data_IF_813291842024
#
_entry.id   IF_813291842024
#
_cell.length_a   1.000
_cell.length_b   1.000
_cell.length_c   1.000
_cell.angle_alpha   90.00
_cell.angle_beta   90.00
_cell.angle_gamma   90.00
#
_symmetry.space_group_name_H-M   'P 1'
#
loop_
_entity.id
_entity.type
_entity.pdbx_description
1 polymer ?
#
# COMPACT_ATOMS: atom_id res chain seq x y z
N UNK A 1 3.28 -20.90 -21.80
CA UNK A 1 3.59 -20.27 -23.53
C UNK A 1 2.22 -19.19 -23.39
N UNK A 2 2.87 -18.29 -24.23
CA UNK A 2 2.28 -16.95 -24.16
C UNK A 2 2.56 -15.92 -25.74
N UNK A 3 1.33 -15.69 -26.77
CA UNK A 3 1.81 -15.18 -27.88
C UNK A 3 0.39 -14.28 -27.91
N UNK A 4 0.81 -13.81 -29.30
CA UNK A 4 -0.63 -12.73 -29.97
C UNK A 4 -0.38 -13.21 -31.06
N UNK A 5 -1.96 -13.57 -31.44
CA UNK A 5 -2.37 -13.56 -33.04
C UNK A 5 -3.24 -13.02 -33.53
N UNK A 6 -3.01 -11.59 -34.02
CA UNK A 6 -3.88 -10.86 -34.34
C UNK A 6 -4.40 -9.91 -33.31
N UNK A 7 -5.48 -9.39 -33.13
CA UNK A 7 -6.43 -9.13 -31.89
C UNK A 7 -5.92 -10.12 -30.80
N UNK A 8 -5.82 -11.08 -30.84
CA UNK A 8 -5.93 -11.99 -29.62
C UNK A 8 -4.80 -12.36 -29.00
N UNK A 9 -4.54 -11.96 -27.47
CA UNK A 9 -3.49 -12.35 -26.80
C UNK A 9 -4.17 -13.81 -26.15
N UNK A 10 -2.66 -14.64 -25.94
CA UNK A 10 -3.23 -15.99 -25.70
C UNK A 10 -2.24 -15.98 -24.55
N UNK A 11 -2.35 -16.75 -23.57
CA UNK A 11 -1.71 -17.04 -21.99
C UNK A 11 -2.11 -18.93 -22.22
N UNK A 12 -1.30 -19.83 -21.70
CA UNK A 12 -1.45 -20.98 -21.62
C UNK A 12 -0.23 -21.75 -20.37
N UNK A 13 -0.59 -21.82 -19.34
CA UNK A 13 0.62 -21.85 -18.48
C UNK A 13 -0.10 -23.84 -17.84
N UNK A 14 0.94 -24.87 -17.34
CA UNK A 14 0.67 -25.57 -17.35
C UNK A 14 2.22 -26.09 -16.17
N UNK A 15 1.62 -26.43 -14.93
CA UNK A 15 3.15 -26.94 -13.76
C UNK A 15 2.60 -27.82 -13.07
N UNK A 16 3.25 -29.13 -13.06
CA UNK A 16 3.44 -29.89 -12.13
C UNK A 16 4.58 -29.91 -11.19
N UNK A 17 3.54 -29.94 -9.94
CA UNK A 17 4.64 -30.14 -8.76
C UNK A 17 4.41 -31.67 -8.26
N UNK A 18 5.47 -31.87 -7.58
CA UNK A 18 5.73 -33.37 -6.49
C UNK A 18 5.22 -33.35 -5.56
N UNK A 19 4.86 -34.35 -5.07
CA UNK A 19 4.40 -34.78 -3.24
C UNK A 19 6.04 -34.13 -2.56
N UNK A 20 5.65 -33.72 -1.67
CA UNK A 20 6.77 -33.50 -0.53
C UNK A 20 6.30 -33.43 1.20
N UNK A 21 6.74 -34.55 1.44
CA UNK A 21 6.56 -35.26 2.74
C UNK A 21 6.81 -34.35 3.98
N UNK A 22 7.96 -33.15 3.77
CA UNK A 22 8.58 -32.25 4.76
C UNK A 22 7.24 -30.93 4.49
N UNK A 23 6.57 -30.87 3.61
CA UNK A 23 5.58 -29.66 3.56
C UNK A 23 4.18 -30.21 3.55
N UNK A 24 4.00 -31.70 3.79
CA UNK A 24 2.75 -32.08 3.83
C UNK A 24 1.85 -31.41 2.73
N UNK A 25 2.52 -31.37 1.37
CA UNK A 25 1.47 -31.43 0.13
C UNK A 25 1.87 -32.68 -0.83
N UNK A 26 0.67 -33.13 -1.58
CA UNK A 26 0.46 -33.74 -2.03
C UNK A 26 0.54 -33.03 -3.94
N UNK A 27 0.93 -33.92 -4.39
CA UNK A 27 1.16 -33.83 -6.15
C UNK A 27 0.10 -33.15 -6.69
N UNK A 28 0.23 -31.93 -7.35
CA UNK A 28 -0.39 -31.46 -8.06
C UNK A 28 -0.19 -30.71 -8.92
N UNK A 29 -1.14 -30.53 -9.93
CA UNK A 29 -0.93 -29.61 -11.48
C UNK A 29 -2.04 -28.45 -11.13
N UNK A 30 -1.26 -27.25 -11.49
CA UNK A 30 -2.13 -26.15 -12.00
C UNK A 30 -1.96 -25.94 -13.38
N UNK A 31 -3.23 -25.00 -13.96
CA UNK A 31 -3.64 -25.07 -15.38
C UNK A 31 -3.88 -23.83 -15.16
N UNK A 32 -3.68 -22.80 -16.21
CA UNK A 32 -4.27 -21.67 -16.18
C UNK A 32 -4.25 -21.36 -17.77
N UNK A 33 -5.77 -21.12 -18.41
CA UNK A 33 -5.77 -20.30 -20.13
C UNK A 33 -6.47 -19.48 -19.80
N UNK A 34 -5.72 -18.44 -20.53
CA UNK A 34 -6.56 -16.46 -21.08
C UNK A 34 -5.91 -16.63 -22.38
N UNK A 35 -7.34 -16.34 -22.83
CA UNK A 35 -7.51 -15.87 -23.66
C UNK A 35 -8.35 -14.19 -24.06
N UNK A 36 -7.40 -13.20 -24.75
CA UNK A 36 -8.05 -11.86 -24.26
C UNK A 36 -8.20 -11.48 -25.96
N UNK A 37 -9.17 -10.64 -26.11
CA UNK A 37 -9.42 -9.90 -27.42
C UNK A 37 -9.06 -8.25 -27.72
N UNK A 38 -8.42 -7.88 -27.96
CA UNK A 38 -8.63 -6.69 -28.33
C UNK A 38 -9.38 -6.02 -29.21
N UNK A 39 -10.47 -4.63 -28.69
CA UNK A 39 -11.11 -4.43 -29.82
C UNK A 39 -11.56 -2.97 -29.75
N UNK A 40 -12.24 -1.91 -30.89
CA UNK A 40 -11.97 -1.07 -30.73
C UNK A 40 -10.93 0.05 -30.78
N UNK A 41 -10.37 0.58 -30.36
CA UNK A 41 -9.18 1.43 -30.03
C UNK A 41 -7.73 0.69 -28.79
N UNK A 42 -8.44 1.05 -27.80
CA UNK A 42 -8.07 0.90 -26.75
C UNK A 42 -9.15 0.07 -25.89
N UNK A 43 -10.07 -0.57 -26.19
CA UNK A 43 -10.68 -1.81 -25.34
C UNK A 43 -10.24 -3.17 -25.58
N UNK A 44 -11.21 -3.92 -24.73
CA UNK A 44 -10.30 -5.28 -24.63
C UNK A 44 -11.74 -6.56 -24.12
N UNK A 45 -11.63 -7.56 -24.40
CA UNK A 45 -12.60 -8.65 -23.56
C UNK A 45 -11.84 -9.48 -23.62
N UNK A 46 -11.64 -9.96 -22.23
CA UNK A 46 -10.77 -11.49 -21.81
C UNK A 46 -11.31 -12.44 -21.01
N UNK A 47 -11.40 -13.93 -21.38
CA UNK A 47 -11.97 -14.58 -20.50
C UNK A 47 -10.63 -15.77 -20.06
N UNK A 48 -11.04 -15.76 -18.58
CA UNK A 48 -9.56 -16.90 -18.18
C UNK A 48 -10.29 -18.18 -17.30
N UNK A 49 -9.87 -19.27 -16.92
CA UNK A 49 -10.07 -20.30 -16.45
C UNK A 49 -8.52 -20.79 -15.81
N UNK A 50 -9.08 -21.31 -14.61
CA UNK A 50 -7.85 -21.72 -13.50
C UNK A 50 -9.02 -23.23 -13.24
N UNK A 51 -7.29 -24.18 -13.09
CA UNK A 51 -7.44 -25.55 -12.30
C UNK A 51 -6.56 -25.67 -11.68
N UNK A 52 -6.72 -26.23 -10.47
CA UNK A 52 -5.82 -27.08 -9.32
C UNK A 52 -6.76 -28.31 -9.37
N UNK A 53 -5.82 -29.20 -9.25
CA UNK A 53 -6.41 -30.77 -8.75
C UNK A 53 -6.34 -31.46 -7.66
N UNK A 54 -5.71 -30.66 -6.96
CA UNK A 54 -5.59 -31.17 -5.13
C UNK A 54 -5.33 -29.77 -4.33
N UNK A 55 -6.27 -29.63 -3.50
CA UNK A 55 -7.08 -28.57 -2.93
C UNK A 55 -5.25 -27.79 -1.54
N UNK A 56 -5.30 -26.74 -1.24
CA UNK A 56 -4.32 -26.90 -0.11
C UNK A 56 -4.88 -27.31 0.87
N UNK A 57 -5.62 -27.60 1.32
CA UNK A 57 -6.53 -28.53 2.78
C UNK A 57 -6.93 -30.23 2.35
N UNK A 58 -6.42 -30.61 1.00
CA UNK A 58 -6.92 -32.28 0.73
C UNK A 58 -6.84 -32.06 -0.62
N UNK A 59 -7.71 -33.76 -0.51
CA UNK A 59 -8.37 -33.98 -2.09
C UNK A 59 -9.56 -33.33 -2.43
N UNK A 60 -9.10 -32.65 -3.68
CA UNK A 60 -10.22 -32.20 -4.37
C UNK A 60 -9.66 -30.98 -5.57
N UNK A 61 -10.79 -30.72 -6.55
CA UNK A 61 -10.56 -30.28 -7.75
C UNK A 61 -11.31 -28.86 -7.46
N UNK A 62 -10.07 -27.63 -7.53
CA UNK A 62 -10.85 -26.33 -7.62
C UNK A 62 -10.46 -25.80 -9.37
N UNK A 63 -11.84 -25.33 -9.50
CA UNK A 63 -12.07 -24.63 -10.83
C UNK A 63 -12.35 -23.12 -10.70
N UNK A 64 -11.62 -22.25 -11.25
CA UNK A 64 -11.93 -20.78 -11.47
C UNK A 64 -12.59 -20.67 -13.10
N UNK A 65 -13.49 -19.89 -13.30
CA UNK A 65 -14.10 -19.43 -14.20
C UNK A 65 -14.26 -17.55 -14.09
N UNK A 66 -13.69 -16.91 -15.44
CA UNK A 66 -14.03 -15.70 -14.94
C UNK A 66 -13.78 -14.93 -16.19
N UNK A 67 -14.52 -13.63 -16.76
CA UNK A 67 -14.27 -12.38 -17.73
C UNK A 67 -14.08 -11.43 -17.51
N UNK A 68 -13.30 -10.63 -18.67
CA UNK A 68 -13.50 -9.40 -17.64
C UNK A 68 -13.40 -8.20 -19.05
N UNK A 69 -14.11 -7.12 -19.34
CA UNK A 69 -14.09 -6.36 -20.23
C UNK A 69 -13.74 -4.48 -19.61
N UNK A 70 -13.10 -4.09 -20.17
CA UNK A 70 -11.93 -3.07 -20.22
C UNK A 70 -12.43 -1.96 -21.35
N UNK A 71 -13.39 -1.18 -21.30
CA UNK A 71 -14.10 -0.18 -22.27
C UNK A 71 -13.20 0.91 -22.29
N UNK A 72 -12.43 1.72 -22.97
CA UNK A 72 -12.00 3.09 -23.29
C UNK A 72 -12.33 3.53 -23.95
N UNK A 73 -13.34 5.21 -23.75
CA UNK A 73 -13.57 5.35 -24.58
C UNK A 73 -12.86 6.65 -24.41
N UNK A 74 -12.70 7.64 -25.71
CA UNK A 74 -12.01 9.02 -25.35
C UNK A 74 -10.99 8.56 -25.03
N UNK A 75 -10.87 10.00 -24.31
CA UNK A 75 -9.61 10.27 -23.71
C UNK A 75 -9.69 9.78 -22.07
N UNK A 76 -10.80 10.10 -21.60
CA UNK A 76 -10.80 10.23 -20.11
C UNK A 76 -12.10 9.16 -19.51
N UNK A 77 -12.70 8.60 -20.47
CA UNK A 77 -13.68 7.39 -19.78
C UNK A 77 -13.23 5.91 -19.79
N UNK A 78 -13.58 5.76 -18.81
CA UNK A 78 -12.67 3.80 -18.30
C UNK A 78 -13.57 3.46 -17.99
N UNK A 79 -14.29 2.18 -18.42
CA UNK A 79 -15.08 0.96 -18.19
C UNK A 79 -14.78 0.18 -17.70
N UNK A 80 -14.30 -0.73 -16.26
CA UNK A 80 -13.69 -1.90 -16.05
C UNK A 80 -14.39 -2.23 -15.25
N UNK A 81 -14.90 -3.75 -15.48
CA UNK A 81 -15.15 -4.99 -14.94
C UNK A 81 -14.98 -6.48 -14.95
N UNK A 82 -15.08 -7.27 -14.13
CA UNK A 82 -14.56 -8.70 -14.21
C UNK A 82 -16.08 -9.23 -13.50
N UNK A 83 -16.11 -10.41 -14.03
CA UNK A 83 -17.56 -11.44 -13.07
C UNK A 83 -16.44 -12.52 -13.12
N UNK A 84 -16.34 -13.22 -11.76
CA UNK A 84 -15.51 -14.50 -11.73
C UNK A 84 -16.35 -15.45 -10.57
N UNK A 85 -16.34 -17.21 -10.80
CA UNK A 85 -16.85 -17.84 -9.55
C UNK A 85 -15.78 -19.01 -9.65
N UNK A 86 -16.08 -19.39 -8.70
CA UNK A 86 -15.27 -20.63 -8.12
C UNK A 86 -16.00 -21.90 -7.53
N UNK A 87 -14.97 -22.81 -8.77
CA UNK A 87 -15.90 -24.05 -7.92
C UNK A 87 -14.74 -24.84 -7.00
N UNK A 88 -15.34 -24.62 -6.04
CA UNK A 88 -14.67 -25.38 -4.94
C UNK A 88 -15.16 -26.66 -4.18
N UNK A 89 -14.80 -28.09 -3.91
CA UNK A 89 -15.86 -28.91 -3.55
C UNK A 89 -15.97 -28.04 -1.19
N UNK A 90 -17.27 -28.92 -1.31
CA UNK A 90 -17.42 -28.26 -0.03
C UNK A 90 -17.66 -26.74 0.66
N UNK A 91 -17.65 -25.79 -1.04
CA UNK A 91 -17.96 -24.32 -0.81
C UNK A 91 -18.98 -23.93 -1.61
N UNK A 92 -20.33 -24.20 -1.62
CA UNK A 92 -20.86 -23.91 -2.25
C UNK A 92 -21.98 -22.89 -1.69
N UNK A 93 -22.90 -22.02 -3.06
CA UNK A 93 -23.25 -20.83 -2.97
C UNK A 93 -22.27 -19.48 -2.10
N UNK A 94 -22.80 -18.51 -2.73
CA UNK A 94 -21.56 -17.45 -2.58
C UNK A 94 -20.20 -17.24 -2.83
N UNK A 95 -19.67 -18.00 -3.82
CA UNK A 95 -19.03 -18.34 -4.32
C UNK A 95 -18.27 -17.63 -5.74
N UNK A 96 -19.45 -16.15 -5.79
CA UNK A 96 -18.16 -15.28 -6.97
C UNK A 96 -18.01 -14.14 -6.40
N UNK A 97 -17.30 -13.60 -7.46
CA UNK A 97 -16.49 -11.97 -7.27
C UNK A 97 -16.91 -11.55 -8.59
N UNK A 98 -17.68 -9.89 -8.38
CA UNK A 98 -17.92 -8.90 -9.48
C UNK A 98 -17.41 -7.77 -9.08
N UNK A 99 -16.56 -6.91 -10.29
CA UNK A 99 -16.68 -5.49 -10.09
C UNK A 99 -16.88 -5.10 -11.17
N UNK A 100 -17.63 -3.44 -10.87
CA UNK A 100 -18.07 -2.45 -11.92
C UNK A 100 -17.32 -1.54 -11.23
N UNK A 101 -16.66 -0.83 -12.48
CA UNK A 101 -15.67 0.54 -11.97
C UNK A 101 -15.83 1.39 -13.48
N UNK A 102 -16.25 2.57 -12.99
CA UNK A 102 -16.57 3.91 -13.88
C UNK A 102 -15.92 4.29 -13.61
N UNK A 103 -14.57 5.07 -14.38
CA UNK A 103 -13.50 6.38 -14.36
C UNK A 103 -13.88 7.52 -15.46
N UNK A 104 -14.34 8.36 -14.90
CA UNK A 104 -13.82 9.57 -15.68
C UNK A 104 -13.05 10.88 -15.17
N UNK A 105 -11.76 10.85 -15.77
CA UNK A 105 -10.29 11.26 -15.91
C UNK A 105 -10.33 12.78 -16.63
N UNK A 106 -10.99 13.60 -16.34
CA UNK A 106 -11.46 14.63 -17.18
C UNK A 106 -9.84 15.82 -16.08
N UNK A 107 -9.80 16.27 -16.86
CA UNK A 107 -9.21 17.67 -16.29
C UNK A 107 -9.78 18.78 -15.07
N UNK A 108 -10.26 18.73 -15.50
CA UNK A 108 -10.89 19.32 -14.63
C UNK A 108 -12.23 19.05 -13.40
N UNK A 109 -12.56 18.03 -14.18
CA UNK A 109 -13.65 16.94 -13.46
C UNK A 109 -13.06 15.88 -13.41
N UNK A 110 -13.21 15.10 -12.72
CA UNK A 110 -12.86 13.12 -11.91
C UNK A 110 -14.33 12.90 -11.43
N UNK A 111 -15.16 11.82 -11.80
CA UNK A 111 -15.68 10.98 -11.32
C UNK A 111 -14.97 9.52 -11.13
N UNK A 112 -15.29 8.63 -10.17
CA UNK A 112 -15.02 7.64 -9.97
C UNK A 112 -16.30 6.66 -9.09
N UNK A 113 -16.23 5.56 -9.54
CA UNK A 113 -17.89 4.80 -9.07
C UNK A 113 -17.61 3.78 -9.30
N UNK A 114 -17.66 2.80 -8.14
CA UNK A 114 -17.12 1.66 -8.03
C UNK A 114 -17.78 0.39 -7.33
N UNK A 115 -18.45 -0.47 -7.66
CA UNK A 115 -19.33 -2.02 -7.17
C UNK A 115 -17.91 -2.87 -7.25
N UNK A 116 -17.85 -3.41 -6.20
CA UNK A 116 -16.85 -4.63 -6.04
C UNK A 116 -17.77 -5.68 -5.00
N UNK A 117 -18.19 -6.76 -5.50
CA UNK A 117 -18.80 -7.64 -4.62
C UNK A 117 -17.34 -9.02 -4.00
N UNK A 118 -17.22 -9.56 -2.78
CA UNK A 118 -16.47 -11.04 -3.47
C UNK A 118 -17.31 -11.75 -1.91
N UNK A 119 -18.28 -13.13 -2.59
CA UNK A 119 -18.35 -13.80 -1.62
C UNK A 119 -18.13 -14.68 -0.67
N UNK A 120 -18.41 -14.82 0.53
CA UNK A 120 -18.05 -15.36 1.44
C UNK A 120 -16.86 -17.09 0.86
N UNK A 121 -17.68 -17.61 0.18
CA UNK A 121 -17.28 -19.25 -0.26
C UNK A 121 -16.03 -18.88 -1.92
N UNK A 122 -16.13 -17.60 -1.91
CA UNK A 122 -14.97 -17.39 -3.49
C UNK A 122 -13.30 -17.82 -3.11
N UNK A 123 -13.08 -18.69 -3.48
CA UNK A 123 -12.09 -19.30 -3.21
C UNK A 123 -11.48 -19.56 -4.56
N UNK A 124 -10.45 -19.05 -4.95
CA UNK A 124 -9.60 -19.25 -6.32
C UNK A 124 -8.49 -20.23 -6.36
N UNK A 125 -7.85 -20.56 -5.11
CA UNK A 125 -7.09 -21.48 -4.56
C UNK A 125 -5.53 -21.68 -5.28
N UNK A 126 -5.46 -20.42 -6.11
CA UNK A 126 -4.68 -19.79 -6.76
C UNK A 126 -4.51 -18.52 -7.13
N UNK A 127 -3.70 -17.78 -6.35
CA UNK A 127 -3.47 -16.50 -6.14
C UNK A 127 -3.98 -16.50 -5.09
N UNK A 128 -4.55 -14.98 -4.61
CA UNK A 128 -4.84 -15.02 -2.98
C UNK A 128 -6.16 -13.47 -2.70
N UNK A 129 -6.86 -13.80 -1.81
CA UNK A 129 -8.10 -12.84 -1.79
C UNK A 129 -7.61 -12.57 -0.27
N UNK A 130 -7.85 -11.31 -0.19
CA UNK A 130 -7.31 -10.59 0.64
C UNK A 130 -8.18 -10.32 1.93
N UNK A 131 -9.40 -10.62 1.72
CA UNK A 131 -10.73 -10.37 1.97
C UNK A 131 -11.55 -11.14 1.42
N UNK A 132 -12.64 -11.59 2.20
CA UNK A 132 -13.84 -12.09 1.62
C UNK A 132 -15.20 -11.61 1.94
N UNK A 133 -16.26 -12.53 1.38
CA UNK A 133 -17.42 -12.42 2.74
C UNK A 133 -18.20 -10.54 2.59
N UNK A 134 -17.41 -9.90 1.14
CA UNK A 134 -18.01 -8.06 1.55
C UNK A 134 -18.53 -7.82 0.58
N UNK A 135 -19.63 -6.36 0.63
CA UNK A 135 -19.43 -6.09 -0.98
C UNK A 135 -19.36 -4.00 -0.44
N UNK A 136 -18.22 -3.45 -1.04
CA UNK A 136 -17.63 -2.29 -1.36
C UNK A 136 -18.56 -1.44 -2.52
N UNK A 137 -19.30 -0.73 -1.97
CA UNK A 137 -19.77 0.89 -3.05
C UNK A 137 -18.31 2.05 -2.63
N UNK A 138 -17.90 2.47 -3.74
CA UNK A 138 -16.74 3.51 -3.51
C UNK A 138 -17.88 4.55 -4.26
N UNK A 139 -17.69 5.64 -4.59
CA UNK A 139 -17.49 7.09 -5.23
C UNK A 139 -17.07 8.13 -4.81
N UNK A 140 -16.39 8.75 -5.93
CA UNK A 140 -15.33 9.92 -5.42
C UNK A 140 -16.39 10.94 -6.80
N UNK A 141 -16.02 12.35 -6.22
CA UNK A 141 -16.15 13.26 -6.98
C UNK A 141 -14.72 14.30 -6.80
N UNK A 142 -14.25 14.66 -8.15
CA UNK A 142 -13.26 15.98 -8.11
C UNK A 142 -13.86 17.30 -8.89
N UNK A 143 -13.57 18.29 -8.67
CA UNK A 143 -13.71 19.57 -9.08
C UNK A 143 -12.12 20.49 -9.15
N UNK A 144 -11.55 20.60 -9.94
CA UNK A 144 -10.38 21.12 -9.68
C UNK A 144 -9.98 21.96 -10.68
N UNK A 145 -10.47 23.85 -10.52
CA UNK A 145 -10.13 24.59 -11.75
C UNK A 145 -8.89 25.31 -11.18
N UNK A 146 -8.41 26.05 -12.49
CA UNK A 146 -7.34 26.21 -12.37
C UNK A 146 -7.59 28.39 -12.71
N UNK A 147 -7.80 28.67 -11.28
CA UNK A 147 -7.92 30.32 -11.15
C UNK A 147 -7.03 30.97 -11.90
N UNK A 148 -7.53 31.51 -12.89
CA UNK A 148 -6.09 32.58 -14.00
C UNK A 148 -5.93 33.99 -13.36
N UNK A 149 -6.83 34.46 -12.34
CA UNK A 149 -6.74 35.73 -11.91
C UNK A 149 -5.87 35.97 -9.90
N UNK A 150 -5.12 34.40 -9.90
CA UNK A 150 -4.46 34.37 -8.70
C UNK A 150 -3.28 33.97 -9.39
N UNK A 151 -2.35 34.90 -8.97
CA UNK A 151 -0.90 34.38 -9.30
C UNK A 151 -0.03 33.87 -8.89
N UNK A 152 -0.39 33.23 -8.02
CA UNK A 152 0.45 32.35 -6.93
C UNK A 152 -0.08 31.06 -6.57
N UNK A 153 -1.46 30.90 -7.53
CA UNK A 153 -2.44 29.19 -7.40
C UNK A 153 -2.40 29.11 -8.51
N UNK A 154 -1.91 28.20 -8.70
CA UNK A 154 -1.86 27.13 -9.79
C UNK A 154 -3.09 26.19 -10.23
N UNK A 155 -3.85 25.74 -9.59
CA UNK A 155 -4.53 24.87 -9.10
C UNK A 155 -5.32 24.88 -8.11
N UNK A 156 -6.48 24.62 -7.93
CA UNK A 156 -7.31 24.09 -6.93
C UNK A 156 -7.77 22.77 -7.01
N UNK A 157 -8.19 21.80 -6.33
CA UNK A 157 -8.74 20.84 -6.13
C UNK A 157 -9.65 20.35 -4.66
N UNK A 158 -10.81 20.69 -5.41
CA UNK A 158 -11.56 19.72 -4.48
C UNK A 158 -12.02 18.25 -4.89
N UNK A 159 -12.25 17.61 -3.48
CA UNK A 159 -12.46 15.76 -4.27
C UNK A 159 -13.31 15.79 -2.43
N UNK A 160 -14.32 15.16 -2.83
CA UNK A 160 -14.91 14.54 -2.08
C UNK A 160 -15.36 12.75 -2.14
N UNK A 161 -15.26 11.73 -1.84
CA UNK A 161 -15.10 10.74 -1.63
C UNK A 161 -16.12 9.89 -0.39
N UNK A 162 -16.77 8.51 -0.63
CA UNK A 162 -17.51 8.04 0.21
C UNK A 162 -17.59 6.09 0.16
N UNK A 163 -16.80 5.68 0.97
CA UNK A 163 -16.37 3.98 0.81
C UNK A 163 -17.19 3.98 1.84
N UNK A 164 -17.95 2.73 1.38
CA UNK A 164 -19.26 1.72 2.29
C UNK A 164 -18.66 0.55 2.01
N UNK A 165 -18.23 -0.39 3.27
CA UNK A 165 -18.65 -1.69 3.48
C UNK A 165 -19.12 -2.44 4.39
N UNK A 166 -19.87 -3.33 3.35
CA UNK A 166 -20.56 -3.85 4.74
C UNK A 166 -20.30 -5.86 4.05
N UNK A 167 -20.67 -6.54 5.14
CA UNK A 167 -20.70 -8.06 4.86
C UNK A 167 -21.77 -8.45 3.65
N UNK A 168 -21.51 -9.83 3.37
CA UNK A 168 -22.62 -10.06 2.28
C UNK A 168 -23.90 -10.10 3.03
N UNK A 169 -24.48 -9.92 4.18
CA UNK A 169 -25.97 -10.26 5.11
C UNK A 169 -26.41 -8.62 4.83
N UNK A 170 -25.51 -7.65 5.02
CA UNK A 170 -26.06 -5.81 5.02
C UNK A 170 -25.58 -5.16 6.03
N UNK A 171 -24.64 -6.10 7.02
CA UNK A 171 -23.95 -5.54 8.65
C UNK A 171 -22.64 -4.69 7.99
N UNK A 172 -22.87 -3.22 8.48
CA UNK A 172 -21.95 -2.56 7.78
C UNK A 172 -21.00 -2.74 9.03
N UNK A 173 -19.57 -2.71 7.85
CA UNK A 173 -18.47 -2.95 8.41
C UNK A 173 -17.18 -2.03 8.69
N UNK A 174 -17.08 -1.21 7.18
CA UNK A 174 -16.51 0.21 7.18
C UNK A 174 -17.56 1.40 6.33
N UNK A 175 -17.17 2.46 6.83
CA UNK A 175 -17.48 3.24 6.23
C UNK A 175 -16.19 4.58 6.59
N UNK A 176 -16.20 5.27 5.35
CA UNK A 176 -15.17 6.38 5.08
C UNK A 176 -15.77 7.30 4.37
N UNK A 177 -16.02 8.78 4.80
CA UNK A 177 -16.32 9.91 3.71
C UNK A 177 -15.29 10.92 3.90
N UNK A 178 -14.66 11.34 2.93
CA UNK A 178 -13.41 12.03 2.62
C UNK A 178 -13.78 13.35 1.99
N UNK A 179 -13.74 14.66 2.59
CA UNK A 179 -13.50 15.71 1.87
C UNK A 179 -12.30 16.79 1.86
N UNK A 180 -11.58 16.55 1.23
CA UNK A 180 -10.35 17.29 0.37
C UNK A 180 -10.27 18.47 -0.35
N UNK A 181 -9.38 19.36 0.29
CA UNK A 181 -9.14 20.95 -0.46
C UNK A 181 -8.15 20.63 -0.42
N UNK A 182 -7.17 20.74 -2.04
CA UNK A 182 -5.82 21.00 -2.47
C UNK A 182 -5.87 22.20 -3.15
N UNK A 183 -4.83 23.07 -2.74
CA UNK A 183 -4.04 23.86 -3.30
C UNK A 183 -2.50 23.62 -3.51
N UNK A 184 -2.34 23.81 -5.54
CA UNK A 184 -0.80 23.31 -6.00
C UNK A 184 -0.65 25.12 -6.14
N UNK A 185 0.69 25.30 -5.65
CA UNK A 185 0.86 26.76 -5.77
C UNK A 185 1.98 26.75 -7.44
N UNK A 186 2.34 28.28 -7.53
CA UNK A 186 2.86 28.29 -9.19
C UNK A 186 4.49 27.79 -8.38
N UNK A 187 4.56 28.15 -7.00
CA UNK A 187 6.10 27.59 -6.63
C UNK A 187 6.60 26.12 -6.47
N UNK A 188 5.54 25.37 -6.68
CA UNK A 188 5.17 23.84 -6.46
C UNK A 188 5.02 23.11 -5.26
N UNK A 189 4.87 24.17 -4.82
CA UNK A 189 4.01 23.48 -2.97
C UNK A 189 3.06 23.23 -3.21
N UNK A 190 2.68 22.59 -2.58
CA UNK A 190 1.22 22.14 -1.83
C UNK A 190 0.84 21.85 -0.36
N UNK A 191 -0.80 22.83 -0.79
CA UNK A 191 -1.03 22.59 0.95
C UNK A 191 -2.44 21.23 0.42
N UNK A 192 -2.53 20.73 1.63
CA UNK A 192 -4.42 20.32 1.62
C UNK A 192 -4.53 20.24 2.78
N UNK A 193 -5.67 20.78 3.36
CA UNK A 193 -7.10 19.93 4.46
C UNK A 193 -7.85 18.84 3.63
N UNK A 194 -7.81 17.95 4.86
CA UNK A 194 -8.70 16.68 4.62
C UNK A 194 -9.66 16.67 6.16
N UNK A 195 -10.87 16.92 5.69
CA UNK A 195 -11.79 15.97 6.73
C UNK A 195 -12.24 14.67 6.24
N UNK A 196 -11.55 13.19 7.49
CA UNK A 196 -12.61 12.11 7.05
C UNK A 196 -13.19 12.16 8.43
N UNK A 197 -14.62 11.47 8.07
CA UNK A 197 -15.55 10.86 8.81
C UNK A 197 -15.25 9.07 8.80
N UNK A 198 -15.33 8.39 9.81
CA UNK A 198 -15.33 6.68 9.45
C UNK A 198 -16.03 6.38 10.80
N UNK A 199 -16.74 5.17 10.08
CA UNK A 199 -17.11 3.89 11.09
C UNK A 199 -16.63 3.02 10.62
N UNK A 200 -16.16 2.16 12.15
CA UNK A 200 -15.33 0.65 12.08
C UNK A 200 -16.27 -0.20 13.03
N UNK A 201 -16.60 -1.00 12.26
CA UNK A 201 -17.49 -2.28 13.12
C UNK A 201 -16.56 -3.42 13.31
N UNK A 202 -15.61 -3.29 14.40
CA UNK A 202 -14.74 -4.23 15.52
C UNK A 202 -15.44 -5.50 15.54
N UNK A 203 -15.31 -7.10 14.57
CA UNK A 203 -16.22 -7.83 15.35
C UNK A 203 -15.61 -9.16 15.89
N UNK A 204 -13.93 -8.49 16.25
CA UNK A 204 -13.20 -9.31 17.19
C UNK A 204 -12.33 -8.49 17.99
N UNK A 205 -12.28 -8.39 18.89
CA UNK A 205 -11.08 -7.30 19.98
C UNK A 205 -10.04 -7.23 19.08
N UNK A 206 -9.77 -5.51 18.92
CA UNK A 206 -8.55 -4.69 18.32
C UNK A 206 -7.47 -4.45 19.15
N UNK A 207 -6.24 -5.19 19.36
CA UNK A 207 -5.10 -4.68 19.87
C UNK A 207 -4.22 -3.55 18.96
N UNK A 208 -4.49 -2.71 19.92
CA UNK A 208 -3.96 -0.98 19.27
C UNK A 208 -2.20 -1.51 19.51
N UNK A 209 -1.76 -1.58 20.77
CA UNK A 209 -0.45 -2.10 21.35
C UNK A 209 -0.31 -3.34 22.19
N UNK A 210 0.47 -3.66 23.14
CA UNK A 210 0.45 -4.62 23.66
C UNK A 210 -0.51 -5.11 25.22
N UNK A 211 -1.04 -3.76 25.46
CA UNK A 211 -1.63 -3.33 26.96
C UNK A 211 -2.87 -1.94 26.15
N UNK A 212 -3.28 -2.18 25.51
CA UNK A 212 -4.66 -1.29 24.45
C UNK A 212 -5.24 -1.79 23.66
N UNK A 213 -6.36 -2.16 24.37
CA UNK A 213 -7.10 -3.85 23.41
C UNK A 213 -8.44 -3.49 23.75
N UNK A 214 -9.22 -2.58 22.05
CA UNK A 214 -10.61 -2.24 21.57
C UNK A 214 -11.14 -3.30 21.96
N UNK A 215 -12.87 -3.61 22.86
CA UNK A 215 -13.71 -4.28 22.39
C UNK A 215 -14.40 -4.46 21.08
N UNK A 216 -14.98 -5.32 20.97
CA UNK A 216 -15.84 -5.58 19.90
C UNK A 216 -17.40 -4.50 20.16
N UNK A 217 -17.05 -3.60 19.44
CA UNK A 217 -17.69 -2.08 19.00
C UNK A 217 -18.02 -1.65 17.49
N UNK A 218 -19.32 -1.39 17.19
CA UNK A 218 -19.18 -0.20 16.22
C UNK A 218 -18.85 1.78 16.64
N UNK A 219 -17.59 1.91 16.08
CA UNK A 219 -16.94 3.01 16.54
C UNK A 219 -17.22 4.12 15.14
N UNK A 220 -17.20 5.11 15.39
CA UNK A 220 -17.81 5.95 14.92
C UNK A 220 -16.51 7.66 14.94
N UNK A 221 -15.64 7.65 14.21
CA UNK A 221 -14.90 8.76 14.53
C UNK A 221 -14.27 9.53 13.29
N UNK A 222 -13.69 10.86 13.38
CA UNK A 222 -13.36 11.61 12.47
C UNK A 222 -12.41 12.76 12.76
N UNK A 223 -11.83 12.91 12.02
CA UNK A 223 -10.37 13.89 12.03
C UNK A 223 -10.04 14.76 11.32
N UNK A 224 -9.76 15.93 11.28
CA UNK A 224 -8.69 16.87 10.42
C UNK A 224 -7.36 16.20 9.86
N UNK A 225 -7.05 16.34 8.69
CA UNK A 225 -5.45 16.22 8.90
C UNK A 225 -5.47 17.49 7.44
N UNK A 226 -3.83 18.61 7.64
CA UNK A 226 -3.48 19.22 7.09
C UNK A 226 -2.16 18.86 6.70
N UNK A 227 -1.65 18.80 5.61
CA UNK A 227 -0.30 18.68 4.98
C UNK A 227 0.62 19.23 4.03
N UNK A 228 1.19 20.63 4.51
CA UNK A 228 2.40 21.21 3.44
C UNK A 228 3.71 20.24 2.44
N UNK A 229 3.30 20.13 1.61
CA UNK A 229 4.47 19.74 0.92
C UNK A 229 5.24 20.52 0.03
N UNK A 230 6.53 20.85 0.71
CA UNK A 230 7.47 21.68 -0.05
C UNK A 230 7.90 21.29 -1.25
N UNK A 231 7.88 21.95 -2.35
CA UNK A 231 8.29 21.87 -3.92
C UNK A 231 9.50 21.07 -3.88
N UNK A 232 10.28 20.05 -4.37
CA UNK A 232 11.16 19.20 -4.26
C UNK A 232 12.24 20.00 -4.70
N UNK A 233 12.31 21.05 -5.74
CA UNK A 233 13.35 21.98 -6.61
C UNK A 233 13.83 22.71 -5.24
N UNK A 234 13.79 22.64 -3.97
CA UNK A 234 14.47 23.54 -3.08
C UNK A 234 15.14 22.70 -2.45
N UNK A 235 16.72 23.12 -2.42
CA UNK A 235 17.41 22.75 -1.49
C UNK A 235 17.05 22.08 0.44
N UNK A 236 15.45 22.16 1.06
CA UNK A 236 14.96 21.90 1.86
C UNK A 236 13.85 21.76 1.19
N UNK A 237 13.57 20.36 1.31
CA UNK A 237 11.93 20.10 1.07
C UNK A 237 11.43 19.15 1.87
N UNK A 238 10.16 18.31 1.46
CA UNK A 238 9.55 17.45 2.26
C UNK A 238 8.31 18.20 2.63
N UNK A 239 7.71 16.68 3.27
CA UNK A 239 6.56 17.45 4.10
C UNK A 239 5.85 17.47 5.57
N UNK A 240 5.40 18.40 6.03
CA UNK A 240 4.84 18.61 7.19
C UNK A 240 3.42 17.79 7.19
N UNK A 241 2.86 17.23 8.29
CA UNK A 241 1.66 17.09 8.06
C UNK A 241 1.25 16.85 10.03
N UNK A 242 -0.21 17.30 10.33
CA UNK A 242 -0.83 17.62 11.45
C UNK A 242 -2.17 16.57 11.23
N UNK A 243 -2.60 15.55 11.77
CA UNK A 243 -3.83 15.09 12.00
C UNK A 243 -4.01 15.23 13.63
N UNK A 244 -5.64 15.50 13.76
CA UNK A 244 -6.09 15.87 14.94
C UNK A 244 -7.62 15.58 15.02
N UNK A 245 -8.42 15.03 15.31
CA UNK A 245 -9.93 14.69 15.79
C UNK A 245 -10.05 13.26 16.68
N UNK A 246 -11.19 12.88 16.45
CA UNK A 246 -11.57 11.53 17.27
C UNK A 246 -11.04 10.37 16.65
N UNK A 247 -10.53 9.03 17.70
CA UNK A 247 -10.56 7.93 17.19
C UNK A 247 -10.87 6.68 17.83
N UNK A 248 -11.30 6.26 17.06
CA UNK A 248 -12.25 4.93 18.12
C UNK A 248 -13.29 5.93 19.03
N UNK A 249 -13.18 5.37 20.29
CA UNK A 249 -13.62 5.71 21.87
C UNK A 249 -13.01 7.15 22.22
N UNK A 250 -12.44 7.38 21.50
CA UNK A 250 -10.93 8.40 21.78
C UNK A 250 -10.32 9.44 21.15
N UNK A 251 -9.50 9.83 20.80
CA UNK A 251 -8.66 11.06 20.58
C UNK A 251 -7.09 10.88 19.81
N UNK A 252 -7.20 10.99 19.02
CA UNK A 252 -5.83 11.04 18.16
C UNK A 252 -5.15 12.41 17.74
N UNK A 253 -3.92 12.58 18.21
CA UNK A 253 -3.00 13.71 17.77
C UNK A 253 -2.06 12.64 16.97
N UNK A 254 -1.73 13.49 15.37
CA UNK A 254 -0.34 13.06 14.61
C UNK A 254 0.03 14.22 14.05
N UNK A 255 1.58 14.39 14.56
CA UNK A 255 2.46 15.41 13.99
C UNK A 255 3.54 14.50 13.53
N UNK A 256 3.64 15.24 12.00
CA UNK A 256 5.12 14.55 11.67
C UNK A 256 5.88 15.38 10.65
N UNK A 257 6.97 14.87 10.37
CA UNK A 257 7.93 15.72 8.84
C UNK A 257 8.26 14.67 8.23
N UNK A 258 8.63 14.73 7.10
CA UNK A 258 9.42 13.36 6.22
C UNK A 258 10.08 14.29 5.08
N UNK A 259 11.49 14.65 5.04
CA UNK A 259 12.04 15.36 3.90
C UNK A 259 13.08 15.34 3.59
N UNK A 260 14.14 15.70 2.69
CA UNK A 260 15.21 15.90 2.84
C UNK A 260 15.45 17.24 2.38
N UNK A 261 16.93 17.43 2.99
CA UNK A 261 17.90 18.81 2.93
C UNK A 261 19.19 18.85 2.26
N UNK A 262 19.09 19.33 1.70
CA UNK A 262 20.93 19.29 0.54
C UNK A 262 21.35 20.32 1.16
N UNK A 263 22.37 20.00 2.27
CA UNK A 263 23.46 20.80 3.02
C UNK A 263 24.24 21.44 1.96
N UNK A 264 25.12 20.16 1.34
CA UNK A 264 25.80 20.51 -0.04
C UNK A 264 25.61 19.33 -0.94
N UNK A 265 25.96 19.98 -2.49
CA UNK A 265 26.29 19.15 -3.12
C UNK A 265 26.71 17.53 -2.72
N UNK A 266 27.30 17.19 -2.08
CA UNK A 266 28.02 16.19 -1.32
C UNK A 266 26.88 15.51 -0.30
N UNK A 267 26.55 16.38 0.70
CA UNK A 267 26.17 16.34 1.82
C UNK A 267 24.59 16.33 2.07
N UNK A 268 23.39 15.49 1.90
CA UNK A 268 22.23 15.51 2.06
C UNK A 268 21.64 14.36 3.25
N UNK A 269 20.70 15.47 3.91
CA UNK A 269 19.86 14.56 5.16
C UNK A 269 18.61 14.42 4.52
N UNK A 270 17.76 13.23 4.99
CA UNK A 270 16.62 13.03 4.71
C UNK A 270 15.93 12.60 6.25
N UNK A 271 15.76 13.26 7.16
CA UNK A 271 14.77 13.39 8.40
C UNK A 271 13.65 12.46 7.93
N UNK A 272 13.02 11.76 9.46
CA UNK A 272 11.63 11.70 9.46
C UNK A 272 11.40 11.54 10.89
N UNK A 273 10.44 12.39 11.24
CA UNK A 273 9.74 12.10 12.39
C UNK A 273 8.16 11.95 12.61
N UNK A 274 7.66 11.22 13.20
CA UNK A 274 5.91 10.95 13.13
C UNK A 274 6.25 10.76 14.87
N UNK A 275 4.75 11.56 15.26
CA UNK A 275 5.02 11.12 16.86
C UNK A 275 3.41 11.36 16.86
N UNK A 276 2.44 10.25 17.29
CA UNK A 276 1.39 10.19 17.31
C UNK A 276 1.04 9.98 19.05
N UNK A 277 0.27 10.67 19.26
CA UNK A 277 -0.39 10.22 20.81
C UNK A 277 -1.99 10.29 20.65
N UNK A 278 -2.17 8.53 21.62
CA UNK A 278 -3.17 8.33 21.12
C UNK A 278 -3.94 8.20 22.55
N UNK A 279 -5.32 8.35 22.87
CA UNK A 279 -5.89 8.46 23.94
C UNK A 279 -7.43 7.94 24.12
N UNK A 280 -7.53 6.63 24.22
CA UNK A 280 -8.60 5.83 24.20
C UNK A 280 -9.21 5.53 25.39
N UNK A 281 -10.41 5.14 25.86
CA UNK A 281 -10.72 4.86 27.04
C UNK A 281 -10.18 3.45 27.80
N UNK A 282 -9.10 2.84 27.32
CA UNK A 282 -8.87 1.44 27.52
C UNK A 282 -7.47 1.80 27.86
N UNK A 283 -7.00 2.93 27.62
CA UNK A 283 -5.07 3.52 28.16
C UNK A 283 -4.99 4.54 27.17
N UNK A 284 -3.94 5.41 27.17
CA UNK A 284 -3.48 6.32 26.15
C UNK A 284 -1.56 5.49 26.22
N UNK A 285 -1.39 5.86 25.00
CA UNK A 285 -0.02 5.51 24.49
C UNK A 285 0.62 6.74 23.40
N UNK A 286 1.82 6.99 23.31
CA UNK A 286 2.92 8.14 22.20
C UNK A 286 3.45 6.72 21.37
N UNK A 287 3.41 7.06 20.36
CA UNK A 287 3.93 6.25 18.89
C UNK A 287 5.06 7.54 18.84
N UNK A 288 6.61 6.87 19.02
CA UNK A 288 7.34 8.23 18.41
C UNK A 288 8.42 7.73 17.25
N UNK A 289 8.44 8.00 16.03
CA UNK A 289 9.00 7.68 15.08
C UNK A 289 10.31 8.46 14.85
N UNK A 290 11.27 8.54 14.81
CA UNK A 290 12.60 9.45 14.47
C UNK A 290 13.54 8.68 13.75
N UNK A 291 13.69 9.38 12.30
CA UNK A 291 14.79 8.24 11.45
C UNK A 291 15.12 9.73 11.04
N UNK A 292 16.94 9.30 10.31
CA UNK A 292 17.08 10.03 9.32
C UNK A 292 18.34 9.27 8.74
N UNK A 293 17.78 9.58 7.40
CA UNK A 293 19.11 9.03 5.94
C UNK A 293 20.10 9.90 5.95
N UNK A 294 21.13 9.61 6.01
CA UNK A 294 21.92 10.51 5.30
C UNK A 294 23.36 10.14 4.02
N UNK A 295 23.36 10.97 3.38
CA UNK A 295 23.90 10.37 2.12
C UNK A 295 25.31 11.60 2.24
N UNK A 296 26.67 11.20 1.81
CA UNK A 296 27.65 11.92 1.43
C UNK A 296 28.62 11.48 0.17
N UNK A 297 28.70 11.72 -0.59
CA UNK A 297 29.02 11.68 -1.99
C UNK A 297 30.82 12.11 -1.82
N UNK A 298 31.52 11.50 -1.54
CA UNK A 298 33.02 11.55 -1.86
C UNK A 298 33.93 12.11 -2.79
N UNK A 299 33.06 11.18 -3.83
CA UNK A 299 33.46 11.27 -5.25
C UNK A 299 32.19 10.68 -5.65
N UNK A 300 32.53 10.74 -7.28
CA UNK A 300 31.14 10.07 -8.64
C UNK A 300 31.15 8.50 -8.10
N UNK A 301 32.59 8.18 -7.89
CA UNK A 301 33.01 6.69 -7.51
C UNK A 301 32.75 6.17 -5.90
N UNK A 302 32.21 7.07 -4.98
CA UNK A 302 32.71 6.75 -3.98
C UNK A 302 31.71 7.40 -2.56
N UNK A 303 30.84 7.06 -1.92
CA UNK A 303 29.58 7.54 -1.45
C UNK A 303 29.32 6.44 -0.23
N UNK A 304 28.85 7.08 0.75
CA UNK A 304 28.54 6.82 2.31
C UNK A 304 27.16 7.43 2.57
N UNK A 305 26.33 5.91 2.74
CA UNK A 305 24.79 6.33 2.49
C UNK A 305 24.68 5.28 4.31
N UNK A 306 23.97 6.54 5.51
CA UNK A 306 24.12 6.25 6.72
C UNK A 306 22.03 6.08 7.23
N UNK A 307 21.52 4.88 7.76
CA UNK A 307 20.27 5.46 8.29
C UNK A 307 20.10 5.16 9.51
N UNK A 308 19.57 5.55 11.04
CA UNK A 308 19.43 5.58 12.00
C UNK A 308 18.00 5.75 12.06
N UNK A 309 17.17 4.58 12.31
CA UNK A 309 15.77 4.93 12.85
C UNK A 309 15.44 4.60 14.18
N UNK A 310 14.66 4.94 15.23
CA UNK A 310 14.28 4.53 16.34
C UNK A 310 12.51 4.95 16.52
N UNK A 311 11.94 3.70 16.86
CA UNK A 311 10.98 3.42 16.83
C UNK A 311 10.46 3.15 18.16
N UNK A 312 9.49 3.68 19.18
CA UNK A 312 8.96 3.60 20.06
C UNK A 312 8.25 2.29 20.60
N UNK A 313 7.36 2.44 19.67
CA UNK A 313 6.37 1.24 19.57
C UNK A 313 6.98 -0.55 19.53
N UNK A 314 7.66 -0.25 18.70
CA UNK A 314 8.68 -1.63 18.44
C UNK A 314 10.07 -1.83 19.68
N UNK A 315 9.97 -0.41 20.31
CA UNK A 315 11.25 -0.55 21.22
C UNK A 315 12.66 -0.35 20.09
N UNK A 316 12.69 -0.26 19.10
CA UNK A 316 13.93 -0.70 18.71
C UNK A 316 14.80 0.63 17.72
N UNK A 317 15.38 0.45 17.93
CA UNK A 317 16.89 1.23 17.35
C UNK A 317 17.72 0.66 15.86
N UNK A 318 17.25 1.14 15.12
CA UNK A 318 18.14 0.42 14.04
C UNK A 318 18.75 1.64 12.88
N UNK A 319 20.34 0.67 12.86
CA UNK A 319 21.65 1.02 12.44
C UNK A 319 21.99 0.32 11.01
N UNK A 320 21.65 1.17 9.78
CA UNK A 320 22.43 0.67 9.06
C UNK A 320 23.62 1.58 7.74
N UNK A 321 24.41 1.62 8.34
CA UNK A 321 25.73 2.16 7.22
C UNK A 321 26.27 0.97 6.22
N UNK A 322 26.58 2.11 4.77
CA UNK A 322 26.76 1.75 3.48
C UNK A 322 27.80 2.19 2.81
N UNK A 323 29.30 1.83 3.09
CA UNK A 323 30.00 2.59 1.63
C UNK A 323 30.09 2.07 1.10
N UNK A 324 29.89 2.28 -0.46
CA UNK A 324 30.17 1.89 -1.66
C UNK A 324 31.62 2.27 -2.40
N UNK A 325 32.80 2.07 -3.14
CA UNK A 325 33.23 2.17 -4.05
C UNK A 325 33.53 2.03 -5.29
N UNK A 326 33.30 2.37 -6.15
CA UNK A 326 33.68 1.84 -7.90
C UNK A 326 34.82 1.99 -7.48
N UNK A 327 35.92 1.20 -7.65
CA UNK A 327 37.16 1.10 -7.72
C UNK A 327 37.51 0.73 -9.62
N UNK A 328 36.84 0.48 -10.28
CA UNK A 328 36.69 -0.37 -11.49
C UNK A 328 35.50 0.02 -12.06
N UNK A 329 35.05 0.51 -13.44
CA UNK A 329 33.95 0.59 -14.28
C UNK A 329 33.56 -0.68 -13.94
N UNK A 330 32.09 -0.57 -13.49
CA UNK A 330 31.22 -2.08 -13.07
C UNK A 330 31.79 -3.22 -11.78
N UNK A 331 32.90 -2.68 -11.11
CA UNK A 331 33.96 -3.65 -10.09
C UNK A 331 33.57 -2.28 -9.09
N UNK A 332 32.96 -3.05 -7.85
CA UNK A 332 32.58 -2.28 -6.80
C UNK A 332 32.89 -3.02 -5.25
N UNK A 333 33.52 -2.11 -4.46
CA UNK A 333 33.90 -2.30 -2.74
C UNK A 333 32.92 -2.03 -2.25
N UNK A 334 32.43 -2.61 -1.77
CA UNK A 334 31.09 -2.65 -0.69
C UNK A 334 31.78 -2.93 0.72
N UNK A 335 31.59 -2.02 1.76
CA UNK A 335 31.19 -2.38 3.32
C UNK A 335 30.18 -2.02 4.10
N UNK A 336 29.30 -2.89 4.20
CA UNK A 336 28.03 -2.56 4.75
C UNK A 336 27.91 -2.83 7.07
N UNK A 337 27.74 -2.17 7.24
CA UNK A 337 27.44 -2.25 8.98
C UNK A 337 25.85 -2.13 9.17
N UNK A 338 25.15 -3.45 9.73
CA UNK A 338 23.67 -3.06 10.20
C UNK A 338 23.99 -3.68 11.30
N UNK A 339 23.10 -3.04 12.39
CA UNK A 339 22.81 -3.29 14.27
C UNK A 339 21.49 -2.92 14.05
N UNK A 340 20.56 -4.00 14.97
CA UNK A 340 19.16 -3.90 15.05
C UNK A 340 19.36 -3.87 16.72
N UNK A 341 18.88 -2.76 17.71
CA UNK A 341 18.74 -2.87 19.18
C UNK A 341 17.73 -3.08 19.29
N UNK A 342 17.00 -3.59 20.62
CA UNK A 342 16.00 -3.46 21.44
C UNK A 342 16.55 -2.25 22.04
N UNK A 343 15.78 -1.62 22.84
CA UNK A 343 15.69 -0.03 23.45
C UNK A 343 15.21 -0.11 25.04
N UNK A 344 14.30 -1.38 25.08
CA UNK A 344 13.93 -1.67 26.47
C UNK A 344 13.05 -0.29 27.16
N UNK A 345 12.52 0.03 26.74
CA UNK A 345 11.64 1.63 26.83
C UNK A 345 10.87 0.93 28.15
N UNK A 346 9.87 -0.42 28.35
CA UNK A 346 9.40 -1.09 29.46
C UNK A 346 10.55 -1.20 30.84
N UNK A 347 10.78 -0.58 32.01
CA UNK A 347 10.56 -0.63 33.03
C UNK A 347 11.79 -1.30 33.56
N UNK A 348 12.63 -0.18 34.42
CA UNK A 348 13.84 -1.10 34.71
C UNK A 348 15.04 -1.72 34.13
N UNK A 349 15.77 -0.88 33.25
CA UNK A 349 17.47 -1.12 33.26
C UNK A 349 17.86 -0.32 31.96
N UNK A 350 17.99 1.14 32.09
CA UNK A 350 18.59 1.99 31.59
C UNK A 350 19.91 1.55 30.55
N UNK A 351 20.38 0.51 31.11
CA UNK A 351 21.96 0.14 30.23
C UNK A 351 21.59 -1.34 29.96
N UNK A 352 20.59 -1.80 29.32
CA UNK A 352 20.96 -3.68 28.78
C UNK A 352 19.50 -3.45 27.89
N UNK A 353 20.49 -2.46 26.49
CA UNK A 353 19.96 -2.29 25.76
C UNK A 353 20.39 -3.68 24.38
N UNK A 354 19.14 -5.02 24.51
CA UNK A 354 19.02 -6.47 23.53
C UNK A 354 19.39 -6.15 22.10
N UNK A 355 20.62 -6.63 21.96
CA UNK A 355 21.41 -6.98 20.83
C UNK A 355 20.32 -7.83 19.69
N UNK A 356 19.41 -7.48 19.25
CA UNK A 356 18.47 -8.27 17.93
C UNK A 356 19.22 -8.57 17.02
N UNK A 357 19.93 -7.70 16.32
CA UNK A 357 20.98 -8.49 15.28
C UNK A 357 21.79 -7.23 14.99
N UNK A 358 23.04 -7.87 14.54
CA UNK A 358 24.35 -7.06 13.93
C UNK A 358 24.89 -7.92 13.01
N UNK A 359 24.84 -6.82 11.74
CA UNK A 359 25.64 -7.99 10.37
C UNK A 359 27.29 -6.62 9.83
N UNK A 360 28.31 -7.37 9.98
CA UNK A 360 29.43 -6.36 9.03
C UNK A 360 29.89 -7.43 8.13
N UNK A 361 29.91 -6.41 6.43
CA UNK A 361 29.82 -7.87 5.34
C UNK A 361 30.36 -6.58 4.50
N UNK A 362 31.57 -7.59 3.91
CA UNK A 362 32.52 -6.90 2.77
C UNK A 362 32.04 -7.60 1.60
N UNK A 363 31.85 -6.88 0.87
CA UNK A 363 31.68 -7.65 -0.49
C UNK A 363 32.25 -6.63 -1.32
N UNK A 364 33.21 -7.91 -2.56
CA UNK A 364 33.97 -6.76 -3.53
C UNK A 364 33.20 -7.98 -4.95
N UNK A 365 33.70 -7.36 -5.72
CA UNK A 365 32.58 -7.58 -7.23
C UNK A 365 33.84 -6.73 -8.06
N UNK A 366 33.89 -7.92 -9.17
CA UNK A 366 34.80 -7.52 -10.13
C UNK A 366 34.20 -8.02 -11.92
N UNK A 367 34.02 -7.17 -12.67
CA UNK A 367 33.42 -7.37 -13.93
C UNK A 367 34.58 -7.64 -14.60
N UNK A 368 34.57 -8.87 -15.43
CA UNK A 368 35.14 -9.11 -16.05
C UNK A 368 34.95 -8.48 -17.93
N UNK A 369 35.18 -8.24 -18.63
CA UNK A 369 34.44 -8.08 -19.71
C UNK A 369 35.99 -8.37 -21.21
N UNK A 370 35.31 -9.20 -21.94
CA UNK A 370 36.68 -9.72 -23.02
C UNK A 370 36.13 -8.94 -24.32
#
# INVERSE_FOLDING_TARGET
VTGRAGPYSIGLLNIQTGDSVSADTLSTNFSVVRVKRDMLRRSNFGVIYTRRNQLTEGVGINQVYGADLTLRFYENINFTNYYAQTHTPNLEGSNASYQSKFDYTGDRYGVQAEHLTVGKNFNPEIGFVRRDNFRRNFAQFRFSPRPRSIPWLRRMIYQGSFDYITDMTGVLETRESKLRLEMELENSDKWFVEYTDSFEGLPKEFKLTSDVILPVDGYNFGHIRTEYDFGSQRRISGRLFLTRGTFYNGTRNDVGYQGRAVITPQFAIEPRISISDVDVTQGSFVTTLVGARTSFTVSPRMFLAALLQFNSNSESLDTNIRFRWEYQPGSDLFIVYSDGRDTGLEGYSRWKTKLQNRSFVIKFTRLLRF
#
